data_IF_333628745851
#
_entry.id   IF_333628745851
#
_cell.length_a   1.000
_cell.length_b   1.000
_cell.length_c   1.000
_cell.angle_alpha   90.00
_cell.angle_beta   90.00
_cell.angle_gamma   90.00
#
_symmetry.space_group_name_H-M   'P 1'
#
loop_
_entity.id
_entity.type
_entity.pdbx_description
1 polymer ?
#
# COMPACT_ATOMS: atom_id res chain seq x y z
N UNK A 1 -1.70 5.03 14.42
CA UNK A 1 -1.67 4.20 12.91
C UNK A 1 -2.51 2.86 13.85
N UNK A 2 -2.06 1.35 14.13
CA UNK A 2 -2.72 0.41 14.44
C UNK A 2 -4.10 0.54 15.07
N UNK A 3 -4.42 1.53 15.89
CA UNK A 3 -5.49 1.44 16.82
C UNK A 3 -6.57 2.65 16.20
N UNK A 4 -6.17 2.94 15.18
CA UNK A 4 -6.89 3.64 14.16
C UNK A 4 -8.37 3.00 13.90
N UNK A 5 -9.68 3.17 13.91
CA UNK A 5 -10.68 2.77 13.17
C UNK A 5 -10.74 2.23 12.51
N UNK A 6 -10.86 3.45 11.18
CA UNK A 6 -10.67 2.87 9.61
C UNK A 6 -9.69 1.92 9.01
N UNK A 7 -8.82 1.90 10.10
CA UNK A 7 -7.69 0.93 10.01
C UNK A 7 -8.38 -0.59 10.54
N UNK A 8 -9.06 -0.65 11.60
CA UNK A 8 -9.50 -1.88 12.05
C UNK A 8 -10.80 -2.20 11.76
N UNK A 9 -11.69 -1.16 10.44
CA UNK A 9 -12.59 -1.61 9.55
C UNK A 9 -11.62 -2.10 8.42
N UNK A 10 -10.54 -1.89 7.86
CA UNK A 10 -9.94 -2.31 6.54
C UNK A 10 -9.09 -3.43 6.80
N UNK A 11 -8.41 -3.89 8.06
CA UNK A 11 -7.56 -4.77 7.87
C UNK A 11 -8.70 -5.78 9.01
N UNK A 12 -9.69 -5.38 9.96
CA UNK A 12 -9.96 -6.71 10.14
C UNK A 12 -10.17 -6.57 11.42
N UNK A 13 -10.31 -7.42 12.26
CA UNK A 13 -10.10 -8.10 13.62
C UNK A 13 -8.38 -8.20 13.82
N UNK A 14 -8.11 -7.97 15.11
CA UNK A 14 -6.65 -7.94 15.63
C UNK A 14 -6.24 -9.33 15.24
N UNK A 15 -4.91 -9.41 14.32
CA UNK A 15 -4.28 -10.43 13.95
C UNK A 15 -3.05 -10.56 15.30
N UNK A 16 -2.15 -10.75 14.78
CA UNK A 16 -0.81 -11.04 14.95
C UNK A 16 -0.08 -9.75 15.21
N UNK A 17 -0.16 -9.16 16.58
CA UNK A 17 0.26 -7.45 16.32
C UNK A 17 1.32 -6.82 15.77
N UNK A 18 2.53 -8.18 15.27
CA UNK A 18 3.54 -8.10 14.46
C UNK A 18 3.51 -7.43 13.26
N UNK A 19 2.52 -8.48 12.45
CA UNK A 19 2.21 -8.59 11.19
C UNK A 19 1.51 -7.00 10.54
N UNK A 20 0.35 -6.41 11.53
CA UNK A 20 0.15 -5.53 11.05
C UNK A 20 1.29 -4.21 11.50
N UNK A 21 1.86 -3.72 12.09
CA UNK A 21 3.29 -3.37 12.67
C UNK A 21 3.77 -3.34 11.02
N UNK A 22 4.27 -4.27 10.83
CA UNK A 22 5.00 -4.73 9.94
C UNK A 22 4.09 -4.15 7.92
N UNK A 23 3.25 -4.26 7.99
CA UNK A 23 2.28 -3.73 6.99
C UNK A 23 2.39 -1.86 6.84
N UNK A 24 2.27 -2.20 7.80
CA UNK A 24 2.03 -0.16 8.55
C UNK A 24 3.15 0.63 8.08
N UNK A 25 4.99 -0.30 8.45
CA UNK A 25 5.79 0.15 8.13
C UNK A 25 6.40 -0.06 6.98
N UNK A 26 5.83 -1.03 6.32
CA UNK A 26 6.42 -1.62 4.96
C UNK A 26 5.99 -0.44 4.05
N UNK A 27 4.46 -0.22 4.13
CA UNK A 27 4.01 1.12 3.35
C UNK A 27 4.59 2.57 3.22
N UNK A 28 5.04 2.56 4.72
CA UNK A 28 5.36 4.51 5.04
C UNK A 28 6.92 4.05 4.26
N UNK A 29 8.03 2.62 4.63
CA UNK A 29 9.29 2.69 3.94
C UNK A 29 8.98 2.78 2.37
N UNK A 30 8.38 1.88 1.96
CA UNK A 30 7.67 2.24 0.15
C UNK A 30 7.33 3.26 -0.36
N UNK A 31 6.50 4.14 0.89
CA UNK A 31 6.29 5.54 0.17
C UNK A 31 7.14 6.37 0.39
N UNK A 32 8.08 6.74 1.39
CA UNK A 32 9.29 7.46 1.39
C UNK A 32 10.58 7.48 0.89
N UNK A 33 10.75 5.56 1.13
CA UNK A 33 11.90 5.71 0.31
C UNK A 33 12.01 4.59 -0.34
N UNK A 34 11.40 4.30 -1.30
CA UNK A 34 11.61 3.10 -2.30
C UNK A 34 12.75 3.05 -3.32
N UNK A 35 13.20 4.26 -3.22
CA UNK A 35 14.71 4.43 -4.25
C UNK A 35 15.59 3.68 -3.43
N UNK A 36 15.55 3.27 -2.44
CA UNK A 36 16.60 2.77 -1.09
C UNK A 36 16.21 1.29 -1.14
N UNK A 37 14.98 0.66 -2.11
CA UNK A 37 14.87 -0.50 -2.09
C UNK A 37 15.88 -1.60 -3.11
N UNK A 38 16.51 -2.29 -2.03
CA UNK A 38 17.38 -3.43 -3.05
C UNK A 38 16.94 -4.48 -3.32
N UNK A 39 15.80 -5.31 -2.80
CA UNK A 39 14.99 -6.05 -2.94
C UNK A 39 14.68 -7.18 -1.88
N UNK A 40 15.85 -7.19 -0.83
CA UNK A 40 15.78 -7.36 0.98
C UNK A 40 14.47 -6.28 1.51
N UNK A 41 13.29 -7.15 2.10
CA UNK A 41 12.53 -6.51 2.50
C UNK A 41 12.99 -5.98 3.83
N UNK A 42 13.30 -7.06 4.77
CA UNK A 42 13.77 -6.87 5.74
C UNK A 42 14.87 -6.44 6.17
N UNK A 43 16.07 -5.94 5.72
CA UNK A 43 17.01 -4.89 5.59
C UNK A 43 16.65 -3.51 5.41
N UNK A 44 15.50 -3.55 4.66
CA UNK A 44 14.41 -2.16 4.03
C UNK A 44 14.32 -1.41 5.08
N UNK A 45 13.17 -2.32 5.34
CA UNK A 45 12.65 -2.23 6.77
C UNK A 45 13.18 -1.44 8.03
N UNK A 46 14.04 -2.81 8.29
CA UNK A 46 15.28 -1.82 9.38
C UNK A 46 16.33 -0.95 8.89
N UNK A 47 16.65 -0.93 7.86
CA UNK A 47 17.24 0.42 7.30
C UNK A 47 16.16 1.58 7.73
N UNK A 48 14.96 1.60 6.92
CA UNK A 48 13.91 2.42 6.86
C UNK A 48 13.90 3.36 8.74
N UNK A 49 13.62 2.48 10.21
CA UNK A 49 13.49 2.30 11.23
C UNK A 49 14.78 2.74 12.06
N UNK A 50 15.93 2.66 11.10
CA UNK A 50 17.28 3.17 11.96
C UNK A 50 17.19 4.62 11.51
N UNK A 51 16.90 5.13 9.93
CA UNK A 51 17.25 6.36 9.90
C UNK A 51 16.04 7.57 10.04
N UNK A 52 14.77 6.78 10.02
CA UNK A 52 13.90 7.74 11.05
C UNK A 52 13.51 7.49 12.64
N UNK A 53 14.45 7.04 13.48
CA UNK A 53 14.21 6.86 14.57
C UNK A 53 14.56 7.94 15.51
N UNK A 54 15.01 9.16 15.04
CA UNK A 54 14.90 10.47 15.91
C UNK A 54 13.68 11.19 15.37
N UNK A 55 13.05 10.24 14.48
CA UNK A 55 11.94 11.25 13.80
C UNK A 55 12.72 12.86 13.03
N UNK A 56 13.77 12.99 13.09
CA UNK A 56 14.33 14.25 12.29
C UNK A 56 14.23 14.64 11.03
N UNK A 57 13.72 13.53 10.16
CA UNK A 57 13.76 13.06 8.63
C UNK A 57 12.30 13.43 7.97
N UNK A 58 11.79 12.58 8.90
CA UNK A 58 10.36 12.56 8.37
C UNK A 58 9.26 12.61 9.88
N UNK A 59 8.58 14.34 9.91
CA UNK A 59 7.83 13.66 11.01
C UNK A 59 7.20 12.69 11.20
N UNK A 60 6.87 12.30 12.30
CA UNK A 60 5.83 11.60 13.20
C UNK A 60 3.98 12.29 12.48
N UNK A 61 3.98 13.07 11.99
CA UNK A 61 2.57 14.01 11.91
C UNK A 61 2.52 13.69 10.33
N UNK A 62 3.65 13.80 9.44
CA UNK A 62 3.52 13.56 8.59
C UNK A 62 3.22 12.27 7.95
N UNK A 63 3.78 11.04 8.32
CA UNK A 63 3.92 9.59 8.73
C UNK A 63 2.49 9.37 8.59
N UNK A 64 1.96 9.58 10.08
CA UNK A 64 0.39 9.77 10.25
C UNK A 64 -0.55 10.38 8.87
N UNK A 65 -0.14 11.71 8.43
CA UNK A 65 -1.25 11.79 7.77
C UNK A 65 -1.12 11.32 6.48
N UNK A 66 -0.05 11.31 5.93
CA UNK A 66 -0.35 10.14 4.94
C UNK A 66 -0.43 9.12 4.63
N UNK A 67 -0.52 7.91 5.72
CA UNK A 67 -1.44 6.87 6.13
C UNK A 67 -2.80 7.11 6.18
N UNK A 68 -3.32 7.91 7.57
CA UNK A 68 -4.79 8.21 7.52
C UNK A 68 -5.39 8.60 6.12
N UNK A 69 -4.77 9.48 5.47
CA UNK A 69 -5.60 10.48 4.06
C UNK A 69 -5.18 9.13 3.24
N UNK A 70 -5.04 8.22 3.07
CA UNK A 70 -5.16 7.30 2.06
C UNK A 70 -5.66 5.84 2.82
N UNK A 71 -5.87 5.55 3.69
CA UNK A 71 -7.18 4.90 4.05
C UNK A 71 -8.30 5.48 3.92
N UNK A 72 -8.53 6.93 4.59
CA UNK A 72 -9.80 7.24 4.32
C UNK A 72 -10.70 7.41 3.17
N UNK A 73 -9.08 7.60 2.43
CA UNK A 73 -10.12 7.70 0.65
C UNK A 73 -10.16 6.62 0.09
N UNK A 74 -9.68 5.40 0.32
CA UNK A 74 -9.75 4.15 0.23
C UNK A 74 -11.02 3.72 0.70
N UNK A 75 -11.10 3.49 1.50
CA UNK A 75 -12.41 3.19 2.71
C UNK A 75 -13.87 4.02 2.08
N UNK A 76 -13.61 5.34 1.68
CA UNK A 76 -14.48 6.28 1.06
C UNK A 76 -14.93 5.76 -0.58
N UNK A 77 -13.99 5.66 -1.48
CA UNK A 77 -13.92 5.36 -2.71
C UNK A 77 -14.40 4.06 -2.62
N UNK A 78 -13.89 2.69 -1.92
CA UNK A 78 -14.47 1.02 -2.60
C UNK A 78 -14.84 0.66 -1.32
N UNK A 79 -14.28 1.02 -0.58
CA UNK A 79 -14.78 0.35 1.28
C UNK A 79 -14.43 -0.39 1.84
N UNK A 80 -15.09 -1.65 2.88
CA UNK A 80 -14.25 -1.90 4.02
C UNK A 80 -13.48 -3.10 3.59
N UNK A 81 -13.69 -3.90 2.12
CA UNK A 81 -13.43 -5.20 1.28
C UNK A 81 -12.16 -4.64 0.35
N UNK A 82 -11.44 -3.03 0.87
CA UNK A 82 -10.23 -2.81 -0.54
C UNK A 82 -8.91 -3.36 -0.22
N UNK A 83 -8.67 -4.49 0.39
CA UNK A 83 -7.69 -5.28 0.96
C UNK A 83 -7.97 -6.80 0.71
N UNK A 84 -8.68 -6.71 0.44
CA UNK A 84 -9.84 -8.50 0.18
C UNK A 84 -9.43 -9.21 -1.00
N UNK A 85 -8.96 -10.15 -1.15
CA UNK A 85 -9.24 -10.82 -2.32
C UNK A 85 -9.71 -12.52 -1.98
N UNK A 86 -9.80 -13.27 -2.68
CA UNK A 86 -11.11 -13.98 -2.52
C UNK A 86 -11.50 -14.19 -1.03
N UNK A 87 -12.50 -12.90 -0.16
CA UNK A 87 -12.55 -13.14 0.61
C UNK A 87 -11.32 -12.99 1.81
N UNK A 88 -10.23 -12.82 1.73
CA UNK A 88 -9.05 -12.92 2.60
C UNK A 88 -8.57 -11.53 2.25
N UNK A 89 -7.61 -10.86 3.39
CA UNK A 89 -6.70 -9.90 3.23
C UNK A 89 -5.81 -10.14 2.68
N UNK A 90 -4.86 -9.19 1.26
CA UNK A 90 -4.32 -10.08 0.72
C UNK A 90 -2.59 -8.62 0.55
N UNK A 91 -1.06 -9.49 0.96
CA UNK A 91 -0.62 -7.90 0.91
C UNK A 91 -0.40 -7.88 -0.04
N UNK A 92 -0.40 -8.11 -1.32
CA UNK A 92 -0.22 -8.02 -2.41
C UNK A 92 -0.99 -6.69 -2.90
N UNK A 93 -2.37 -6.42 -2.47
CA UNK A 93 -3.49 -6.01 -2.99
C UNK A 93 -2.86 -4.21 -2.25
N UNK A 94 -3.10 -4.86 -0.75
CA UNK A 94 -2.44 -3.69 0.10
C UNK A 94 -1.68 -2.95 -0.57
N UNK A 95 -0.28 -3.33 -0.86
CA UNK A 95 0.89 -2.70 -1.42
C UNK A 95 0.74 -1.83 -2.43
N UNK A 96 -0.13 -2.51 -3.29
CA UNK A 96 -0.66 -2.05 -4.76
C UNK A 96 -1.68 -1.16 -4.36
N UNK A 97 -2.49 -0.92 -3.99
CA UNK A 97 -3.39 0.12 -4.07
C UNK A 97 -3.28 1.21 -3.06
N UNK A 98 -2.62 0.70 -2.05
CA UNK A 98 -2.04 2.01 -0.67
C UNK A 98 -1.09 2.80 -1.56
N UNK A 99 0.09 1.89 -2.47
CA UNK A 99 1.60 3.02 -2.89
C UNK A 99 0.58 3.71 -4.00
N UNK A 100 0.17 3.36 -4.79
CA UNK A 100 -1.58 4.18 -5.82
C UNK A 100 -1.95 4.94 -5.50
N UNK A 101 -3.15 5.24 -4.34
CA UNK A 101 -3.11 5.84 -3.93
C UNK A 101 -2.49 6.92 -3.02
N UNK A 102 -1.61 6.80 -2.18
CA UNK A 102 -0.81 7.83 -1.65
C UNK A 102 0.41 8.76 -2.89
N UNK A 103 0.18 8.19 -3.66
CA UNK A 103 1.24 9.09 -4.87
C UNK A 103 0.13 9.81 -5.43
N UNK A 104 -0.84 9.38 -5.53
CA UNK A 104 -2.01 10.00 -6.46
C UNK A 104 -2.93 11.31 -5.81
N UNK A 105 -2.83 10.90 -4.32
CA UNK A 105 -3.81 11.90 -3.56
C UNK A 105 -3.42 13.50 -3.76
N UNK A 106 -2.40 13.78 -4.01
CA UNK A 106 -2.46 15.01 -3.93
C UNK A 106 -2.37 15.63 -5.43
N UNK A 107 -2.66 14.98 -6.26
CA UNK A 107 -3.24 15.06 -7.65
C UNK A 107 -4.85 15.34 -8.52
N UNK A 108 -5.64 15.16 -6.82
CA UNK A 108 -6.93 15.74 -7.02
C UNK A 108 -7.98 14.49 -7.36
N UNK A 109 -7.15 13.15 -7.40
CA UNK A 109 -7.57 11.86 -7.93
C UNK A 109 -8.89 11.54 -7.77
N UNK A 110 -10.25 11.20 -8.20
CA UNK A 110 -11.47 11.33 -8.36
C UNK A 110 -11.70 9.68 -8.15
N UNK A 111 -13.00 9.58 -6.81
CA UNK A 111 -13.01 8.08 -6.44
C UNK A 111 -13.52 7.35 -7.49
N UNK A 112 -14.44 7.78 -8.45
CA UNK A 112 -14.68 7.32 -9.56
C UNK A 112 -13.80 6.59 -10.85
N UNK A 113 -12.62 7.23 -10.79
CA UNK A 113 -11.84 6.74 -11.83
C UNK A 113 -10.74 5.37 -11.18
N UNK A 114 -10.78 5.78 -9.37
CA UNK A 114 -10.53 5.01 -8.70
C UNK A 114 -10.66 3.51 -8.36
N UNK A 115 -12.16 3.76 -8.39
CA UNK A 115 -13.38 2.47 -8.59
C UNK A 115 -12.76 1.90 -9.83
N UNK A 116 -12.94 2.66 -11.05
CA UNK A 116 -12.69 1.59 -12.30
C UNK A 116 -11.34 0.90 -12.00
N UNK A 117 -10.20 1.72 -11.67
CA UNK A 117 -8.78 1.17 -11.88
C UNK A 117 -8.99 -0.48 -10.50
N UNK A 118 -9.76 -0.20 -9.84
CA UNK A 118 -9.72 -1.15 -8.70
C UNK A 118 -10.30 -2.22 -9.40
N UNK A 119 -11.45 -2.34 -9.88
CA UNK A 119 -12.30 -3.34 -10.38
C UNK A 119 -11.51 -3.97 -11.58
N UNK A 120 -10.89 -3.26 -12.46
CA UNK A 120 -9.77 -3.91 -13.54
C UNK A 120 -9.02 -4.42 -12.74
N UNK A 121 -7.95 -3.55 -11.84
CA UNK A 121 -7.14 -4.64 -11.11
C UNK A 121 -7.49 -5.65 -10.12
N UNK A 122 -8.57 -5.53 -9.68
CA UNK A 122 -9.18 -6.79 -9.08
C UNK A 122 -9.22 -8.38 -10.25
N UNK A 123 -9.41 -7.72 -11.33
CA UNK A 123 -10.18 -9.10 -12.71
C UNK A 123 -8.97 -9.28 -13.36
N UNK A 124 -7.68 -8.75 -12.65
CA UNK A 124 -6.81 -8.43 -13.76
C UNK A 124 -5.94 -9.97 -13.82
N UNK A 125 -5.69 -10.89 -14.62
CA UNK A 125 -5.29 -12.08 -14.19
C UNK A 125 -3.43 -12.15 -14.64
N UNK A 126 -3.06 -10.91 -15.15
CA UNK A 126 -1.70 -10.71 -15.25
C UNK A 126 -1.56 -10.21 -13.86
N UNK A 127 -1.50 -8.63 -13.27
CA UNK A 127 -1.92 -9.11 -12.40
C UNK A 127 -1.49 -9.82 -11.28
N UNK A 128 -2.20 -11.12 -10.64
CA UNK A 128 -2.42 -11.71 -9.97
C UNK A 128 -1.30 -12.79 -10.27
N UNK A 129 -0.66 -12.93 -11.54
CA UNK A 129 0.16 -14.10 -11.98
C UNK A 129 1.51 -13.38 -11.68
N UNK A 130 1.82 -12.20 -11.94
CA UNK A 130 2.95 -11.16 -11.00
C UNK A 130 3.07 -11.57 -9.48
N UNK A 131 1.89 -11.90 -9.14
CA UNK A 131 1.76 -11.94 -7.24
C UNK A 131 1.81 -13.44 -6.92
N UNK A 132 2.41 -14.33 -7.38
CA UNK A 132 2.31 -15.47 -7.13
C UNK A 132 3.56 -15.80 -6.94
N UNK A 133 4.50 -15.78 -7.04
CA UNK A 133 6.09 -15.57 -6.64
C UNK A 133 6.97 -14.59 -6.73
N UNK A 134 8.15 -14.54 -5.83
CA UNK A 134 8.83 -13.96 -5.32
C UNK A 134 8.42 -12.18 -5.11
N UNK A 135 7.50 -12.25 -4.53
CA UNK A 135 6.62 -11.04 -4.55
C UNK A 135 7.33 -9.64 -3.71
N UNK A 136 8.50 -9.98 -3.05
CA UNK A 136 9.19 -8.74 -2.44
C UNK A 136 10.61 -8.86 -2.98
N UNK A 137 10.96 -9.60 -4.33
CA UNK A 137 12.25 -9.12 -5.29
C UNK A 137 12.09 -8.02 -6.07
N UNK A 138 12.99 -7.08 -5.76
CA UNK A 138 13.21 -5.43 -6.51
C UNK A 138 12.42 -5.77 -7.66
N UNK A 139 12.96 -6.74 -8.58
CA UNK A 139 12.54 -6.90 -10.28
C UNK A 139 10.95 -6.67 -10.25
N UNK A 140 10.58 -7.93 -9.03
CA UNK A 140 8.98 -7.98 -9.25
C UNK A 140 8.33 -6.70 -8.86
N UNK A 141 8.84 -6.15 -7.44
CA UNK A 141 8.00 -5.23 -7.16
C UNK A 141 7.96 -4.04 -7.92
N UNK A 142 9.16 -3.56 -8.76
CA UNK A 142 9.32 -2.54 -9.58
C UNK A 142 8.33 -2.94 -10.50
N UNK A 143 8.46 -4.23 -11.39
CA UNK A 143 7.31 -4.36 -12.54
C UNK A 143 6.25 -4.08 -12.22
N UNK A 144 5.33 -4.98 -11.20
CA UNK A 144 4.19 -4.83 -10.49
C UNK A 144 3.60 -3.52 -10.16
N UNK A 145 4.83 -2.64 -9.74
CA UNK A 145 4.21 -1.10 -9.42
C UNK A 145 4.50 -0.40 -10.49
N UNK A 146 4.85 -0.37 -11.58
CA UNK A 146 4.85 0.31 -12.80
C UNK A 146 3.80 -0.46 -13.89
N UNK A 147 3.01 -1.35 -13.45
CA UNK A 147 1.61 -1.89 -14.16
C UNK A 147 1.02 -1.25 -13.42
N UNK A 148 0.61 -1.48 -12.00
CA UNK A 148 -0.41 -0.76 -11.22
C UNK A 148 -0.70 0.64 -12.06
N UNK A 149 0.10 1.73 -11.75
CA UNK A 149 0.34 2.73 -12.70
C UNK A 149 -0.03 2.93 -13.87
N UNK A 150 0.99 1.90 -15.15
CA UNK A 150 0.02 1.90 -16.16
C UNK A 150 -1.67 1.35 -16.38
N UNK A 151 -2.11 0.62 -15.79
CA UNK A 151 -3.44 0.02 -15.73
C UNK A 151 -4.10 1.32 -14.84
N UNK A 152 -4.14 2.18 -13.88
CA UNK A 152 -5.23 3.43 -13.39
C UNK A 152 -5.05 4.12 -14.54
N UNK A 153 -3.87 4.99 -15.11
CA UNK A 153 -3.80 5.86 -16.54
C UNK A 153 -4.64 5.15 -17.51
N UNK A 154 -4.68 3.59 -17.94
CA UNK A 154 -5.55 3.39 -19.12
C UNK A 154 -7.24 3.49 -18.73
N UNK A 155 -7.35 3.20 -17.19
CA UNK A 155 -8.48 3.32 -16.76
C UNK A 155 -9.45 5.07 -16.25
N UNK A 156 -8.58 5.27 -16.89
CA UNK A 156 -9.17 6.98 -16.29
C UNK A 156 -9.75 7.73 -17.64
#
# INVERSE_FOLDING_TARGET
>A
MSKDETWRELFGKPGIRAEEQELILRFLALHFDFADYRGNLVDFLNHFMLKNQRLDLIPRLEMEKVFLNTLNFLKDCIGPQVFAHNKSFNKVLFDAVMLLASRRLNNSMACEGFKRFYESLNNDEHFWSMSRQATTSKKNFTMRSEYVEELYEKTQ
#
